data_IF_836242847626
#
_entry.id   IF_836242847626
#
_cell.length_a   1.000
_cell.length_b   1.000
_cell.length_c   1.000
_cell.angle_alpha   90.00
_cell.angle_beta   90.00
_cell.angle_gamma   90.00
#
_symmetry.space_group_name_H-M   'P 1'
#
loop_
_entity.id
_entity.type
_entity.pdbx_description
1 polymer ?
#
# COMPACT_ATOMS: atom_id res chain seq x y z
N UNK A 1 4.10 15.49 4.46
CA UNK A 1 5.38 15.08 3.76
C UNK A 1 5.01 14.47 2.53
N UNK A 2 5.97 14.15 1.43
CA UNK A 2 5.50 14.17 -0.05
C UNK A 2 6.73 13.21 -0.02
N UNK A 3 5.82 11.65 -0.69
CA UNK A 3 6.67 10.76 -0.80
C UNK A 3 6.73 11.06 -2.28
N UNK A 4 7.89 10.12 -3.42
CA UNK A 4 7.97 10.10 -4.47
C UNK A 4 8.47 8.71 -4.55
N UNK A 5 7.68 7.84 -5.28
CA UNK A 5 7.61 6.43 -5.70
C UNK A 5 7.74 6.82 -7.24
N UNK A 6 8.62 5.55 -7.60
CA UNK A 6 8.00 4.98 -8.92
C UNK A 6 8.15 3.35 -8.77
N UNK A 7 7.25 2.80 -9.92
CA UNK A 7 7.26 1.20 -10.01
C UNK A 7 7.42 0.90 -11.11
N UNK A 8 8.62 -0.14 -11.61
CA UNK A 8 9.25 -0.30 -12.75
C UNK A 8 8.69 -2.29 -12.59
N UNK A 9 8.29 -2.63 -14.35
CA UNK A 9 8.07 -3.87 -14.12
C UNK A 9 9.26 -4.58 -14.22
N UNK A 10 9.48 -5.63 -13.71
CA UNK A 10 11.06 -6.64 -13.37
C UNK A 10 10.14 -8.11 -14.19
N UNK A 11 11.16 -8.46 -15.04
CA UNK A 11 11.08 -9.67 -16.06
C UNK A 11 11.56 -10.89 -14.82
N UNK A 12 12.61 -10.94 -14.63
CA UNK A 12 13.33 -11.71 -13.34
C UNK A 12 13.81 -11.14 -11.91
N UNK A 13 13.12 -12.26 -10.76
CA UNK A 13 13.57 -11.30 -9.32
C UNK A 13 15.21 -11.30 -8.86
N UNK A 14 15.92 -13.18 -9.72
CA UNK A 14 17.06 -13.12 -9.60
C UNK A 14 18.20 -12.42 -10.57
N UNK A 15 17.92 -11.79 -11.28
CA UNK A 15 18.52 -10.69 -12.26
C UNK A 15 18.56 -9.55 -11.40
N UNK A 16 17.01 -9.27 -10.95
CA UNK A 16 17.05 -8.10 -10.20
C UNK A 16 17.96 -8.32 -8.87
N UNK A 17 17.92 -8.95 -8.32
CA UNK A 17 18.91 -9.33 -7.11
C UNK A 17 20.09 -9.38 -7.04
N UNK A 18 21.00 -10.09 -8.30
CA UNK A 18 22.17 -9.79 -8.64
C UNK A 18 22.67 -8.16 -9.50
N UNK A 19 21.73 -7.44 -10.10
CA UNK A 19 22.15 -6.38 -10.55
C UNK A 19 21.72 -5.48 -8.78
N UNK A 20 20.89 -5.19 -7.94
CA UNK A 20 20.89 -4.79 -6.56
C UNK A 20 22.16 -4.99 -5.78
N UNK A 21 23.32 -6.05 -5.74
CA UNK A 21 24.22 -6.74 -5.58
C UNK A 21 25.30 -6.10 -5.92
N UNK A 22 25.30 -5.72 -7.21
CA UNK A 22 26.08 -5.06 -7.98
C UNK A 22 26.42 -3.55 -7.31
N UNK A 23 25.30 -2.86 -7.13
CA UNK A 23 25.49 -1.12 -6.87
C UNK A 23 25.75 -1.29 -5.29
N UNK A 24 26.03 -2.71 -4.68
CA UNK A 24 25.79 -2.67 -3.31
C UNK A 24 24.86 -2.24 -2.52
N UNK A 25 23.57 -2.50 -2.80
CA UNK A 25 22.60 -2.43 -2.38
C UNK A 25 22.15 -3.63 -0.81
N UNK A 26 21.94 -3.21 0.01
CA UNK A 26 21.65 -3.92 1.06
C UNK A 26 20.21 -4.20 1.50
N UNK A 27 19.78 -5.80 1.31
CA UNK A 27 18.83 -6.15 1.98
C UNK A 27 18.08 -5.93 3.32
N UNK A 28 17.16 -4.72 3.27
CA UNK A 28 16.63 -4.58 5.12
C UNK A 28 15.89 -5.84 5.63
N UNK A 29 15.04 -6.13 4.43
CA UNK A 29 13.55 -7.08 4.87
C UNK A 29 13.11 -7.81 3.94
N UNK A 30 12.21 -8.76 4.46
CA UNK A 30 11.62 -9.56 3.56
C UNK A 30 9.81 -9.50 4.46
N UNK A 31 8.72 -9.02 3.75
CA UNK A 31 7.37 -8.99 4.12
C UNK A 31 6.79 -9.10 3.10
N UNK A 32 5.65 -10.09 3.98
CA UNK A 32 4.21 -10.15 3.67
C UNK A 32 3.28 -9.00 3.89
N UNK A 33 2.54 -8.09 2.50
CA UNK A 33 1.83 -7.31 2.40
C UNK A 33 0.06 -7.98 2.25
N UNK A 34 -0.64 -7.53 3.01
CA UNK A 34 -2.15 -7.67 2.72
C UNK A 34 -2.72 -6.51 2.25
N UNK A 35 -3.49 -5.90 1.31
CA UNK A 35 -3.97 -4.45 1.48
C UNK A 35 -5.40 -4.84 1.05
N UNK A 36 -6.16 -4.60 2.05
CA UNK A 36 -7.62 -4.30 1.71
C UNK A 36 -8.19 -2.86 1.43
N UNK A 37 -8.76 -2.86 0.06
CA UNK A 37 -9.13 -1.57 -0.49
C UNK A 37 -10.46 -1.09 -0.39
N UNK A 38 -10.88 0.15 0.45
CA UNK A 38 -12.24 0.53 0.26
C UNK A 38 -12.77 1.88 -0.81
N UNK A 39 -14.04 2.12 -1.06
CA UNK A 39 -14.35 2.70 -2.06
C UNK A 39 -15.18 3.59 -1.20
N UNK A 40 -15.42 4.92 -1.10
CA UNK A 40 -16.50 5.68 -0.51
C UNK A 40 -17.72 5.92 -1.12
N UNK A 41 -18.76 6.02 -0.43
CA UNK A 41 -19.96 6.13 -0.66
C UNK A 41 -20.42 7.30 -0.76
N UNK A 42 -19.95 8.46 -1.34
CA UNK A 42 -20.09 9.97 -1.54
C UNK A 42 -19.33 10.25 -3.19
N UNK A 43 -18.24 9.51 -3.84
CA UNK A 43 -17.63 9.72 -4.67
C UNK A 43 -16.99 8.26 -5.07
N UNK A 44 -16.48 7.96 -6.21
CA UNK A 44 -16.36 7.07 -7.06
C UNK A 44 -14.82 7.18 -6.51
N UNK A 45 -13.68 6.64 -5.94
CA UNK A 45 -11.88 6.67 -5.86
C UNK A 45 -11.34 6.28 -6.95
N UNK A 46 -12.04 5.27 -7.52
CA UNK A 46 -11.22 4.77 -9.32
C UNK A 46 -11.90 6.13 -10.17
N UNK A 47 -12.86 7.03 -10.12
CA UNK A 47 -12.81 8.32 -11.39
C UNK A 47 -11.97 9.41 -10.34
N UNK A 48 -11.96 9.53 -9.19
CA UNK A 48 -10.89 10.91 -8.64
C UNK A 48 -9.51 10.32 -8.17
N UNK A 49 -9.23 9.38 -8.73
CA UNK A 49 -7.72 8.83 -8.57
C UNK A 49 -7.21 8.96 -7.13
N UNK A 50 -8.47 8.45 -5.89
CA UNK A 50 -7.94 8.20 -4.50
C UNK A 50 -7.75 6.58 -4.28
N UNK A 51 -7.79 6.70 -3.18
CA UNK A 51 -7.89 5.04 -2.63
C UNK A 51 -7.59 5.21 -0.84
N UNK A 52 -8.82 4.44 -0.65
CA UNK A 52 -8.53 3.70 1.28
C UNK A 52 -8.17 2.59 1.22
N UNK A 53 -6.96 2.59 2.04
CA UNK A 53 -6.89 0.62 2.24
C UNK A 53 -6.80 0.49 4.25
N UNK A 54 -6.81 -0.29 4.32
CA UNK A 54 -5.91 -1.28 5.35
C UNK A 54 -5.02 -2.15 4.82
N UNK A 55 -4.13 -1.95 5.14
CA UNK A 55 -2.48 -2.48 5.15
C UNK A 55 -2.11 -3.61 6.43
N UNK A 56 -1.95 -4.88 6.16
CA UNK A 56 -1.38 -5.64 6.89
C UNK A 56 -0.29 -6.10 6.48
N UNK A 57 1.24 -5.72 7.15
CA UNK A 57 2.14 -6.06 7.03
C UNK A 57 3.10 -7.45 8.07
N UNK A 58 3.27 -8.46 7.62
CA UNK A 58 4.25 -9.20 8.62
C UNK A 58 5.45 -9.73 7.66
N UNK A 59 6.19 -9.62 8.95
CA UNK A 59 7.84 -9.69 8.88
C UNK A 59 8.30 -10.86 10.14
N UNK A 60 9.24 -11.55 9.89
CA UNK A 60 9.77 -12.28 11.00
C UNK A 60 9.78 -11.81 12.31
N UNK A 61 10.08 -9.93 12.04
CA UNK A 61 10.30 -9.04 13.19
C UNK A 61 9.08 -8.50 13.79
N UNK A 62 8.40 -8.27 12.98
CA UNK A 62 7.20 -7.48 13.41
C UNK A 62 5.83 -7.93 12.36
N UNK A 63 4.97 -7.51 13.03
CA UNK A 63 3.33 -7.55 12.85
C UNK A 63 3.10 -5.92 12.80
N UNK A 64 2.71 -5.30 11.78
CA UNK A 64 2.06 -3.80 12.01
C UNK A 64 0.50 -4.01 11.17
N UNK A 65 -0.19 -2.88 11.46
CA UNK A 65 -1.49 -2.83 10.85
C UNK A 65 -1.48 -1.22 10.42
N UNK A 66 -1.81 -0.77 9.15
CA UNK A 66 -2.36 0.23 9.19
C UNK A 66 -3.11 0.87 8.02
N UNK A 67 -3.56 2.38 8.61
CA UNK A 67 -4.93 2.93 7.38
C UNK A 67 -4.34 3.68 6.74
N UNK A 68 -4.06 4.23 5.17
CA UNK A 68 -3.79 4.65 4.81
C UNK A 68 -5.13 5.50 3.76
N UNK A 69 -4.91 6.93 3.79
CA UNK A 69 -5.83 7.59 2.81
C UNK A 69 -4.80 8.09 1.49
N UNK A 70 -5.08 8.06 0.50
CA UNK A 70 -4.27 7.98 -0.56
C UNK A 70 -5.34 9.15 -1.54
N UNK A 71 -4.34 11.01 -1.63
CA UNK A 71 -5.12 11.64 -2.33
C UNK A 71 -5.04 11.56 -4.03
N UNK A 72 -5.82 12.05 -5.03
CA UNK A 72 -5.09 12.08 -6.00
C UNK A 72 -3.72 12.26 -6.42
N UNK A 73 -3.21 11.55 -7.80
CA UNK A 73 -1.79 11.63 -8.22
C UNK A 73 -1.38 13.58 -8.35
N UNK A 74 -1.09 14.06 -8.40
CA UNK A 74 -0.07 15.31 -8.38
C UNK A 74 1.01 15.36 -9.65
N UNK A 75 0.95 14.32 -10.30
CA UNK A 75 2.02 14.17 -11.67
C UNK A 75 1.81 12.69 -11.99
N UNK A 76 0.66 12.61 -13.52
CA UNK A 76 0.79 11.09 -14.35
C UNK A 76 2.00 10.26 -13.93
N UNK A 77 3.34 11.14 -14.26
CA UNK A 77 5.15 9.72 -14.28
C UNK A 77 5.06 9.21 -13.02
N UNK A 78 4.53 9.86 -12.39
CA UNK A 78 5.17 9.35 -10.77
C UNK A 78 3.46 9.31 -9.73
N UNK A 79 4.13 8.57 -8.80
CA UNK A 79 3.04 7.50 -7.92
C UNK A 79 3.12 8.97 -6.57
N UNK A 80 3.64 10.00 -6.85
CA UNK A 80 3.18 11.34 -5.36
C UNK A 80 2.06 11.42 -5.95
N UNK A 81 1.70 11.72 -4.62
CA UNK A 81 0.30 11.97 -3.71
C UNK A 81 0.55 12.59 -2.42
N UNK A 82 -0.72 12.97 -2.14
CA UNK A 82 -1.19 12.88 -0.41
C UNK A 82 -1.24 12.00 0.25
N UNK A 83 -0.83 11.41 1.10
CA UNK A 83 -1.29 10.16 2.08
C UNK A 83 -1.12 10.64 3.82
N UNK A 84 -2.19 10.49 4.02
CA UNK A 84 -2.47 9.96 5.32
C UNK A 84 -2.52 8.75 6.18
N UNK A 85 -1.64 8.32 6.71
CA UNK A 85 -1.14 6.96 7.38
C UNK A 85 -1.27 7.36 8.99
N UNK A 86 -1.80 5.68 9.49
CA UNK A 86 -2.09 5.83 10.89
C UNK A 86 -1.69 4.24 11.51
N UNK A 87 -1.31 4.19 12.03
CA UNK A 87 -1.36 2.90 13.13
C UNK A 87 -2.30 2.20 13.67
N UNK A 88 -2.71 1.52 13.47
CA UNK A 88 -3.94 0.41 13.92
C UNK A 88 -3.51 -0.70 14.97
N UNK A 89 -4.48 -1.07 15.70
CA UNK A 89 -4.36 -2.52 16.81
C UNK A 89 -5.32 -3.57 16.02
N UNK A 90 -6.27 -2.90 15.55
CA UNK A 90 -7.15 -4.26 14.90
C UNK A 90 -7.79 -3.50 13.60
N UNK A 91 -7.29 -4.70 12.45
CA UNK A 91 -7.52 -4.87 11.28
C UNK A 91 -9.12 -5.08 11.03
N UNK A 92 -9.74 -5.59 11.45
CA UNK A 92 -11.01 -6.12 11.45
C UNK A 92 -12.09 -5.45 11.98
N UNK A 93 -11.89 -4.16 12.99
CA UNK A 93 -12.60 -3.08 13.65
C UNK A 93 -12.74 -2.03 12.88
N UNK A 94 -11.08 -1.89 12.76
CA UNK A 94 -11.16 -0.77 11.19
C UNK A 94 -12.14 -0.69 9.97
N UNK A 95 -12.18 -2.41 9.19
CA UNK A 95 -13.29 -2.60 8.18
C UNK A 95 -14.61 -1.99 8.59
N UNK A 96 -14.93 -3.24 10.14
CA UNK A 96 -16.23 -2.87 10.47
C UNK A 96 -16.70 -1.25 10.76
N UNK A 97 -16.10 -0.54 10.83
CA UNK A 97 -16.49 0.95 11.25
C UNK A 97 -16.88 1.55 9.77
N UNK A 98 -15.72 1.33 8.95
CA UNK A 98 -15.69 1.64 7.44
C UNK A 98 -17.09 1.06 6.90
N UNK A 99 -17.50 -0.01 7.18
CA UNK A 99 -18.43 -0.74 6.50
C UNK A 99 -19.82 0.38 7.22
N UNK A 100 -19.65 0.60 8.23
CA UNK A 100 -21.13 1.24 8.85
C UNK A 100 -21.23 2.67 8.83
N UNK A 101 -19.80 3.36 7.93
CA UNK A 101 -20.04 4.67 7.58
C UNK A 101 -19.87 4.72 5.59
N UNK A 102 -20.44 3.13 5.42
CA UNK A 102 -20.72 3.06 3.79
C UNK A 102 -19.76 2.96 2.91
N UNK A 103 -18.70 2.95 3.54
CA UNK A 103 -17.58 2.44 2.80
C UNK A 103 -17.50 0.98 2.21
N UNK A 104 -17.15 0.65 1.44
CA UNK A 104 -17.03 -0.91 0.68
C UNK A 104 -15.88 -1.49 0.39
N UNK A 105 -15.46 -2.61 0.60
CA UNK A 105 -14.44 -3.47 0.26
C UNK A 105 -14.46 -3.73 -1.04
N UNK A 106 -13.34 -3.44 -2.17
CA UNK A 106 -13.57 -3.56 -2.96
C UNK A 106 -13.08 -4.32 -3.76
N UNK A 107 -11.38 -4.76 -2.79
CA UNK A 107 -10.09 -5.60 -3.69
C UNK A 107 -9.32 -5.59 -2.23
N UNK A 108 -8.96 -7.13 -2.34
CA UNK A 108 -7.37 -7.68 -2.02
C UNK A 108 -6.61 -7.71 -2.76
N UNK A 109 -5.14 -7.44 -2.01
CA UNK A 109 -4.04 -7.28 -2.82
C UNK A 109 -3.06 -8.04 -1.67
N UNK A 110 -2.48 -9.08 -2.25
CA UNK A 110 -1.37 -9.21 -1.26
C UNK A 110 -0.03 -9.65 -2.36
N UNK A 111 1.01 -8.81 -1.70
CA UNK A 111 2.37 -8.85 -2.52
C UNK A 111 3.40 -9.31 -1.18
N UNK A 112 4.50 -10.28 -1.41
CA UNK A 112 6.00 -10.38 -0.81
C UNK A 112 6.69 -9.16 -1.43
N UNK A 113 7.25 -8.84 -0.59
CA UNK A 113 8.21 -7.29 -0.62
C UNK A 113 9.78 -7.60 -0.35
N UNK A 114 10.95 -7.46 -0.97
CA UNK A 114 12.02 -7.71 -0.45
C UNK A 114 13.24 -6.36 -0.68
#
# INVERSE_FOLDING_TARGET
MIEVEVKAKIESFDEMRKKLDEIGAVKVKTEHQEDRYFNSPVKDFAETDEALRIRETRSDEKHNLFITYKGPKIDAKRKTREEVEMEIEDAGKASKIFEFLGFNEVRTVINDRE
#
